data_IF_832076107374
#
_entry.id   IF_832076107374
#
_cell.length_a   1.000
_cell.length_b   1.000
_cell.length_c   1.000
_cell.angle_alpha   90.00
_cell.angle_beta   90.00
_cell.angle_gamma   90.00
#
_symmetry.space_group_name_H-M   'P 1'
#
loop_
_entity.id
_entity.type
_entity.pdbx_description
1 polymer ?
#
# COMPACT_ATOMS: atom_id res chain seq x y z
N UNK A 1 17.98 -0.17 -15.12
CA UNK A 1 18.38 1.13 -16.09
C UNK A 1 16.93 1.18 -16.94
N UNK A 2 16.23 1.79 -17.27
CA UNK A 2 14.75 1.57 -18.17
C UNK A 2 13.99 2.63 -17.58
N UNK A 3 13.51 2.87 -16.20
CA UNK A 3 12.68 4.22 -15.92
C UNK A 3 12.44 5.75 -16.47
N UNK A 4 13.97 5.92 -16.20
CA UNK A 4 14.10 7.17 -16.33
C UNK A 4 14.32 7.91 -17.83
N UNK A 5 14.67 6.72 -18.69
CA UNK A 5 14.90 6.94 -19.61
C UNK A 5 13.64 7.10 -20.46
N UNK A 6 12.46 6.19 -19.66
CA UNK A 6 10.94 5.94 -20.20
C UNK A 6 10.12 7.61 -19.88
N UNK A 7 10.30 7.91 -18.66
CA UNK A 7 10.04 9.04 -18.19
C UNK A 7 10.19 10.38 -18.56
N UNK A 8 11.61 10.41 -19.54
CA UNK A 8 12.65 11.42 -20.12
C UNK A 8 11.92 11.75 -21.48
N UNK A 9 11.56 10.38 -22.23
CA UNK A 9 11.19 10.32 -23.20
C UNK A 9 9.77 10.49 -23.45
N UNK A 10 8.72 10.42 -22.41
CA UNK A 10 7.52 11.29 -22.15
C UNK A 10 7.46 12.46 -22.15
N UNK A 11 8.46 13.42 -21.53
CA UNK A 11 8.32 14.07 -21.10
C UNK A 11 8.83 14.92 -22.54
N UNK A 12 9.61 14.95 -23.34
CA UNK A 12 9.82 15.04 -24.36
C UNK A 12 8.53 15.14 -25.78
N UNK A 13 7.96 14.32 -25.19
CA UNK A 13 6.80 14.33 -26.10
C UNK A 13 5.62 15.47 -26.31
N UNK A 14 5.31 16.26 -24.68
CA UNK A 14 4.67 17.18 -24.40
C UNK A 14 4.80 18.48 -25.29
N UNK A 15 3.72 18.76 -25.59
CA UNK A 15 3.43 19.67 -26.71
C UNK A 15 3.95 21.18 -25.88
N UNK A 16 4.57 21.99 -26.61
CA UNK A 16 4.66 23.51 -26.31
C UNK A 16 3.26 24.28 -25.63
N UNK A 17 3.37 24.74 -24.15
CA UNK A 17 2.51 25.12 -23.65
C UNK A 17 1.83 24.51 -22.22
N UNK A 18 2.37 23.11 -22.27
CA UNK A 18 1.87 22.68 -21.10
C UNK A 18 2.94 22.52 -19.54
N UNK A 19 2.52 22.99 -18.62
CA UNK A 19 3.54 23.13 -17.58
C UNK A 19 3.16 21.26 -16.66
N UNK A 20 4.32 20.70 -16.45
CA UNK A 20 4.34 19.64 -16.35
C UNK A 20 4.43 20.16 -14.34
N UNK A 21 3.99 19.32 -13.31
CA UNK A 21 4.16 19.60 -11.85
C UNK A 21 4.48 17.96 -11.93
N UNK A 22 5.32 17.58 -11.05
CA UNK A 22 5.61 16.39 -10.67
C UNK A 22 5.11 16.30 -8.87
N UNK A 23 4.07 15.88 -8.84
CA UNK A 23 3.11 16.41 -8.01
C UNK A 23 3.90 15.41 -6.48
N UNK A 24 4.22 14.01 -7.25
CA UNK A 24 4.97 13.11 -5.50
C UNK A 24 6.13 12.19 -7.01
N UNK A 25 7.32 12.11 -6.50
CA UNK A 25 8.26 11.01 -6.75
C UNK A 25 8.21 9.96 -5.85
N UNK A 26 7.09 9.42 -5.62
CA UNK A 26 7.39 8.16 -4.44
C UNK A 26 8.66 7.70 -5.09
N UNK A 27 9.83 7.54 -4.16
CA UNK A 27 10.73 6.49 -4.56
C UNK A 27 9.98 4.91 -4.93
N UNK A 28 10.87 4.75 -5.98
CA UNK A 28 9.92 3.49 -6.74
C UNK A 28 10.89 2.45 -6.32
N UNK A 29 10.37 2.01 -4.76
CA UNK A 29 11.13 0.75 -4.33
C UNK A 29 10.50 -0.50 -4.67
N UNK A 30 10.81 -0.96 -5.55
CA UNK A 30 10.45 -2.35 -7.00
C UNK A 30 10.39 -3.47 -5.07
N UNK A 31 11.25 -3.54 -4.34
CA UNK A 31 10.86 -4.27 -3.46
C UNK A 31 9.29 -4.41 -2.78
N UNK A 32 8.82 -2.78 -1.92
CA UNK A 32 7.57 -2.62 -1.48
C UNK A 32 6.91 -3.06 -2.36
N UNK A 33 6.69 -3.20 -4.14
CA UNK A 33 5.61 -3.14 -4.84
C UNK A 33 5.24 -5.02 -4.78
N UNK A 34 6.66 -5.52 -4.76
CA UNK A 34 6.59 -7.05 -4.52
C UNK A 34 5.62 -7.55 -3.33
N UNK A 35 6.00 -6.61 -1.94
CA UNK A 35 5.28 -7.43 -0.94
C UNK A 35 3.95 -6.88 -1.17
N UNK A 36 3.84 -5.60 -1.73
CA UNK A 36 2.27 -5.45 -1.54
C UNK A 36 1.03 -6.76 -3.22
N UNK A 37 2.38 -6.93 -3.70
CA UNK A 37 1.61 -7.49 -4.71
C UNK A 37 1.10 -9.28 -4.10
N UNK A 38 1.86 -9.54 -3.63
CA UNK A 38 1.59 -11.02 -2.34
C UNK A 38 0.01 -11.29 -1.87
N UNK A 39 -0.83 -9.69 -1.60
CA UNK A 39 -1.70 -9.45 -0.98
C UNK A 39 -2.82 -9.61 -2.32
N UNK A 40 -4.01 -10.19 -1.86
CA UNK A 40 -5.32 -10.33 -2.70
C UNK A 40 -6.15 -9.01 -2.58
N UNK A 41 -6.63 -8.20 -3.24
CA UNK A 41 -7.34 -6.95 -3.27
C UNK A 41 -8.02 -6.52 -2.03
N UNK A 42 -8.65 -8.18 -1.64
CA UNK A 42 -9.64 -7.54 0.04
C UNK A 42 -8.44 -7.58 1.08
N UNK A 43 -7.11 -8.12 0.85
CA UNK A 43 -6.32 -7.80 2.12
C UNK A 43 -5.72 -6.56 2.14
N UNK A 44 -5.22 -6.05 0.75
CA UNK A 44 -5.25 -4.71 0.62
C UNK A 44 -5.62 -3.93 1.14
N UNK A 45 -6.90 -3.82 0.52
CA UNK A 45 -8.22 -3.13 1.28
C UNK A 45 -8.41 -2.86 2.89
N UNK A 46 -8.32 -4.61 3.48
CA UNK A 46 -8.20 -4.07 4.99
C UNK A 46 -7.10 -4.15 5.96
N UNK A 47 -5.88 -3.98 4.55
CA UNK A 47 -4.36 -3.39 5.03
C UNK A 47 -4.44 -2.19 5.58
N UNK A 48 -4.70 -1.56 4.35
CA UNK A 48 -5.09 0.17 3.71
C UNK A 48 -5.69 0.60 5.02
N UNK A 49 -7.14 0.26 5.36
CA UNK A 49 -8.37 0.60 6.34
C UNK A 49 -7.71 0.73 7.84
N UNK A 50 -6.97 -0.36 7.54
CA UNK A 50 -5.96 -0.27 9.24
C UNK A 50 -5.48 0.54 9.60
N UNK A 51 -4.25 0.86 8.26
CA UNK A 51 -3.20 1.46 8.28
C UNK A 51 -3.85 3.18 8.70
N UNK A 52 -4.92 3.51 7.45
CA UNK A 52 -5.19 4.81 7.55
C UNK A 52 -6.24 5.24 8.98
N UNK A 53 -7.18 4.25 10.02
CA UNK A 53 -7.17 4.25 11.19
C UNK A 53 -5.97 4.32 12.20
N UNK A 54 -5.04 3.84 11.80
CA UNK A 54 -4.04 4.04 12.91
C UNK A 54 -3.89 2.69 13.69
N UNK A 55 -4.08 2.07 13.30
CA UNK A 55 -4.51 0.42 13.91
C UNK A 55 -2.48 0.11 13.99
N UNK A 56 -2.21 0.53 13.12
CA UNK A 56 -0.51 -0.02 13.75
C UNK A 56 0.24 1.04 14.00
N UNK A 57 0.30 2.40 14.57
CA UNK A 57 0.46 3.24 15.07
C UNK A 57 0.85 2.91 16.52
N UNK A 58 1.88 4.21 17.21
CA UNK A 58 2.27 4.06 18.25
C UNK A 58 2.19 5.37 19.31
N UNK A 59 1.37 5.97 19.94
CA UNK A 59 -0.11 4.55 20.50
C UNK A 59 -1.00 4.33 19.46
N UNK A 60 -1.74 2.82 19.71
CA UNK A 60 -2.44 2.58 18.50
C UNK A 60 -3.70 3.46 18.46
N UNK A 61 -4.67 3.93 17.27
CA UNK A 61 -5.56 4.98 17.23
C UNK A 61 -6.67 3.98 17.18
N UNK A 62 -6.73 2.95 16.45
CA UNK A 62 -7.67 1.81 16.14
C UNK A 62 -7.53 0.50 16.44
N UNK A 63 -8.94 -0.13 16.70
CA UNK A 63 -8.84 -1.45 16.96
C UNK A 63 -9.29 -2.05 16.08
N UNK A 64 -9.45 -3.54 16.23
CA UNK A 64 -10.18 -4.35 15.22
C UNK A 64 -11.62 -4.29 14.94
N UNK A 65 -12.23 -3.71 16.15
CA UNK A 65 -13.62 -3.27 15.89
C UNK A 65 -13.85 -2.42 14.94
N UNK A 66 -12.64 -1.02 15.27
CA UNK A 66 -13.40 -0.24 14.20
C UNK A 66 -12.81 -0.07 13.39
N UNK A 67 -12.22 -1.38 12.61
CA UNK A 67 -11.47 -1.83 11.31
C UNK A 67 -12.91 -2.79 10.62
N UNK A 68 -13.23 -3.73 11.71
CA UNK A 68 -14.56 -4.21 11.57
C UNK A 68 -15.87 -3.99 10.92
N UNK A 69 -16.34 -2.15 11.41
CA UNK A 69 -17.36 -1.02 11.20
C UNK A 69 -17.17 -0.73 10.08
N UNK A 70 -15.85 -0.31 9.81
CA UNK A 70 -16.17 0.56 8.70
C UNK A 70 -15.20 -0.60 6.94
N UNK A 71 -15.29 -2.12 7.19
CA UNK A 71 -15.27 -2.78 6.73
C UNK A 71 -16.52 -3.91 5.76
N UNK A 72 -17.67 -3.26 7.09
CA UNK A 72 -18.93 -4.57 7.19
C UNK A 72 -18.25 -5.69 7.05
N UNK A 73 -17.08 -6.37 8.28
CA UNK A 73 -16.86 -7.28 8.42
C UNK A 73 -16.83 -8.16 10.45
N UNK A 74 -16.72 -8.88 10.18
CA UNK A 74 -16.71 -9.56 11.96
C UNK A 74 -15.29 -9.10 12.19
N UNK A 75 -15.47 -8.76 13.82
CA UNK A 75 -14.09 -8.37 14.29
C UNK A 75 -13.38 -9.98 14.15
N UNK A 76 -13.57 -11.04 14.05
CA UNK A 76 -12.87 -12.02 13.73
C UNK A 76 -12.15 -12.26 12.92
N UNK A 77 -13.01 -12.12 11.55
CA UNK A 77 -12.75 -12.01 10.12
C UNK A 77 -11.18 -10.82 10.11
N UNK A 78 -11.59 -10.18 10.46
CA UNK A 78 -10.07 -8.67 10.60
C UNK A 78 -9.59 -9.61 11.55
N UNK A 79 -9.07 -9.84 12.12
CA UNK A 79 -7.94 -10.52 13.70
C UNK A 79 -7.44 -11.84 12.45
N UNK A 80 -8.07 -12.43 11.71
CA UNK A 80 -7.57 -13.48 10.91
C UNK A 80 -7.13 -12.95 9.50
N UNK A 81 -7.80 -12.01 9.22
CA UNK A 81 -7.29 -11.42 7.58
C UNK A 81 -5.89 -10.75 8.16
N UNK A 82 -5.61 -9.93 8.76
CA UNK A 82 -4.44 -9.11 9.64
C UNK A 82 -3.57 -10.25 9.53
N UNK A 83 -3.44 -11.04 10.88
CA UNK A 83 -2.47 -12.01 10.88
C UNK A 83 -1.80 -13.24 9.23
N UNK A 84 -2.67 -13.27 8.80
CA UNK A 84 -2.19 -13.50 7.24
C UNK A 84 -1.35 -13.29 6.71
N UNK A 85 -1.97 -11.44 6.51
CA UNK A 85 -1.76 -10.67 5.69
C UNK A 85 -0.03 -10.25 6.45
N UNK A 86 0.47 -10.31 7.89
CA UNK A 86 1.07 -10.41 8.56
C UNK A 86 2.34 -11.41 8.11
N UNK A 87 1.79 -12.40 8.30
CA UNK A 87 2.46 -13.83 8.13
C UNK A 87 3.32 -14.07 6.69
N UNK A 88 2.35 -13.51 5.79
CA UNK A 88 3.49 -13.55 4.29
C UNK A 88 3.72 -12.47 4.29
N UNK A 89 3.91 -10.96 4.20
CA UNK A 89 4.85 -10.06 4.90
C UNK A 89 6.44 -10.26 5.66
N UNK A 90 5.50 -10.73 6.47
CA UNK A 90 7.27 -11.51 7.54
C UNK A 90 8.10 -12.43 6.90
N UNK A 91 7.42 -13.39 5.92
CA UNK A 91 8.04 -14.29 5.21
C UNK A 91 8.97 -14.06 4.32
N UNK A 92 8.52 -13.05 3.65
CA UNK A 92 9.60 -12.55 2.71
C UNK A 92 10.53 -11.84 3.12
N UNK A 93 10.28 -10.99 4.22
CA UNK A 93 11.36 -10.06 4.70
C UNK A 93 12.47 -11.04 5.56
N UNK A 94 12.13 -12.18 6.39
CA UNK A 94 12.61 -12.79 7.26
C UNK A 94 13.39 -13.95 6.33
N UNK A 95 13.65 -13.92 5.43
CA UNK A 95 13.93 -14.81 4.04
C UNK A 95 15.76 -13.76 3.51
#
# INVERSE_FOLDING_TARGET
>A
MGREETVRRAIEDIPEGIRVELEQLSDYDPELRELSSLLTDRQQELLDTATDLGYYEVPRQATHQDIADELDLSTTTVGEHLRKIEARMLSEIAH
#
